data_IF_780176341090
#
_entry.id   IF_780176341090
#
_cell.length_a   1.000
_cell.length_b   1.000
_cell.length_c   1.000
_cell.angle_alpha   90.00
_cell.angle_beta   90.00
_cell.angle_gamma   90.00
#
_symmetry.space_group_name_H-M   'P 1'
#
loop_
_entity.id
_entity.type
_entity.pdbx_description
1 polymer ?
#
# COMPACT_ATOMS: atom_id res chain seq x y z
N UNK A 1 1.24 -7.77 7.48
CA UNK A 1 2.32 -6.84 8.37
C UNK A 1 3.31 -7.65 9.29
N UNK A 2 3.83 -7.87 9.39
CA UNK A 2 5.25 -8.88 10.05
C UNK A 2 6.26 -8.49 10.57
N UNK A 3 6.70 -6.75 10.41
CA UNK A 3 7.62 -5.97 10.61
C UNK A 3 8.83 -6.69 10.24
N UNK A 4 9.06 -7.15 8.92
CA UNK A 4 10.37 -7.41 8.42
C UNK A 4 10.30 -6.79 6.91
N UNK A 5 11.35 -5.72 6.43
CA UNK A 5 11.66 -5.07 5.29
C UNK A 5 12.07 -5.87 4.28
N UNK A 6 12.28 -7.24 4.46
CA UNK A 6 13.21 -7.99 3.57
C UNK A 6 12.33 -8.06 2.28
N UNK A 7 12.83 -7.43 1.00
CA UNK A 7 12.59 -7.27 -0.53
C UNK A 7 12.60 -8.83 -0.72
N UNK A 8 13.33 -9.55 -0.60
CA UNK A 8 13.95 -11.11 -1.36
C UNK A 8 12.93 -12.00 -0.99
N UNK A 9 12.24 -11.95 -1.66
CA UNK A 9 10.91 -12.87 -2.21
C UNK A 9 10.65 -14.44 -1.27
N UNK A 10 11.69 -15.20 -1.48
CA UNK A 10 12.76 -16.37 -0.66
C UNK A 10 12.18 -15.82 0.65
N UNK A 11 12.65 -15.15 0.93
CA UNK A 11 12.69 -14.64 2.62
C UNK A 11 11.15 -14.83 3.16
N UNK A 12 10.14 -14.53 2.41
CA UNK A 12 8.97 -14.86 2.93
C UNK A 12 8.31 -13.55 3.41
N UNK A 13 8.91 -12.62 3.12
CA UNK A 13 8.37 -11.17 3.68
C UNK A 13 7.64 -9.85 2.89
N UNK A 14 7.34 -11.01 1.23
CA UNK A 14 7.09 -9.92 0.52
C UNK A 14 5.43 -10.68 0.54
N UNK A 15 4.16 -9.77 -0.30
CA UNK A 15 3.25 -10.32 -0.51
C UNK A 15 3.48 -10.49 -1.93
N UNK A 16 2.27 -11.08 -2.72
CA UNK A 16 2.13 -11.39 -3.90
C UNK A 16 1.13 -12.12 -4.35
N UNK A 17 0.24 -10.52 -5.41
CA UNK A 17 -0.85 -10.99 -5.60
C UNK A 17 -0.87 -12.36 -7.23
N UNK A 18 -2.21 -12.60 -7.77
CA UNK A 18 -2.50 -13.15 -9.17
C UNK A 18 -1.95 -12.33 -9.89
N UNK A 19 -2.07 -12.50 -11.28
CA UNK A 19 -1.52 -11.54 -12.43
C UNK A 19 -2.96 -11.09 -12.79
N UNK A 20 -3.16 -9.96 -12.33
CA UNK A 20 -4.95 -9.82 -12.59
C UNK A 20 -4.62 -7.54 -13.21
N UNK A 21 -5.49 -7.72 -13.96
CA UNK A 21 -5.53 -5.68 -13.74
C UNK A 21 -6.43 -5.63 -12.36
N UNK A 22 -5.99 -4.50 -11.84
CA UNK A 22 -6.48 -3.53 -10.79
C UNK A 22 -6.35 -4.48 -9.58
N UNK A 23 -5.49 -5.35 -9.25
CA UNK A 23 -4.44 -6.23 -8.07
C UNK A 23 -4.32 -5.33 -7.33
N UNK A 24 -5.03 -5.77 -6.16
CA UNK A 24 -4.38 -4.75 -4.52
C UNK A 24 -4.70 -5.16 -3.41
N UNK A 25 -4.02 -4.50 -2.60
CA UNK A 25 -3.55 -4.76 -0.85
C UNK A 25 -4.46 -3.90 -0.44
N UNK A 26 -5.45 -3.90 0.83
CA UNK A 26 -5.37 -3.52 1.64
C UNK A 26 -5.53 -3.54 3.31
N UNK A 27 -5.00 -2.71 3.84
CA UNK A 27 -4.93 -3.44 5.65
C UNK A 27 -6.44 -2.13 5.95
N UNK A 28 -7.01 -2.63 7.46
CA UNK A 28 -7.64 -1.79 8.14
C UNK A 28 -7.21 -1.87 9.30
N UNK A 29 -7.17 -0.76 9.88
CA UNK A 29 -6.55 -0.73 11.00
C UNK A 29 -7.10 -0.80 12.29
N UNK A 30 -8.42 -1.24 12.64
CA UNK A 30 -9.04 -1.88 13.10
C UNK A 30 -10.11 -1.03 13.78
N UNK A 31 -9.31 0.49 13.72
CA UNK A 31 -9.84 1.78 13.67
C UNK A 31 -9.67 3.68 13.30
N UNK A 32 -9.97 4.67 13.44
CA UNK A 32 -8.91 5.64 13.69
C UNK A 32 -7.70 5.88 14.27
N UNK A 33 -6.86 5.47 13.42
CA UNK A 33 -5.48 5.68 13.88
C UNK A 33 -4.89 7.50 13.29
N UNK A 34 -4.17 8.04 13.91
CA UNK A 34 -3.09 9.35 13.52
C UNK A 34 -2.08 8.36 12.66
N UNK A 35 -1.63 8.54 11.23
CA UNK A 35 -0.44 8.19 10.58
C UNK A 35 -0.36 9.38 10.23
N UNK A 36 1.28 9.66 10.34
CA UNK A 36 2.33 10.40 10.25
C UNK A 36 2.96 9.82 8.73
N UNK A 37 2.98 8.77 8.61
CA UNK A 37 3.81 8.16 7.61
C UNK A 37 3.70 7.41 6.65
N UNK A 38 3.64 6.85 5.07
CA UNK A 38 3.96 5.31 5.03
C UNK A 38 4.64 5.24 4.46
N UNK A 39 4.92 3.83 3.98
CA UNK A 39 6.32 3.61 3.64
C UNK A 39 5.88 2.29 2.40
N UNK A 40 5.87 2.20 1.62
CA UNK A 40 6.38 1.04 1.05
C UNK A 40 7.32 0.75 0.23
N UNK A 41 7.85 -0.58 0.96
CA UNK A 41 8.82 -1.43 0.80
C UNK A 41 8.98 -2.32 -0.39
N UNK A 42 9.47 -1.76 -1.90
CA UNK A 42 9.60 -2.71 -3.05
C UNK A 42 9.92 -4.24 -2.99
N UNK A 43 10.24 -5.48 -3.37
CA UNK A 43 10.64 -6.37 -3.70
C UNK A 43 11.93 -6.30 -4.49
N UNK A 44 12.76 -6.56 -4.03
CA UNK A 44 14.38 -6.11 -4.24
C UNK A 44 15.22 -7.23 -5.03
N UNK A 45 14.74 -8.81 -5.30
CA UNK A 45 15.42 -9.58 -6.17
C UNK A 45 15.33 -9.52 -7.46
N UNK A 46 13.57 -9.04 -7.82
CA UNK A 46 13.85 -9.13 -9.27
C UNK A 46 12.45 -8.26 -8.90
N UNK A 47 12.04 -7.68 -10.60
CA UNK A 47 10.42 -7.57 -11.29
C UNK A 47 10.25 -6.10 -10.44
N UNK A 48 11.07 -5.81 -9.45
CA UNK A 48 10.74 -4.08 -9.05
C UNK A 48 9.81 -3.30 -9.89
N UNK A 49 9.97 -3.25 -11.19
CA UNK A 49 9.13 -2.67 -12.32
C UNK A 49 8.01 -3.29 -12.11
N UNK A 50 7.53 -4.28 -11.32
CA UNK A 50 6.34 -4.73 -10.70
C UNK A 50 5.46 -3.35 -10.37
N UNK A 51 6.18 -2.85 -8.90
CA UNK A 51 5.25 -1.93 -8.57
C UNK A 51 5.63 -0.66 -8.73
N UNK A 52 5.21 -0.27 -10.00
CA UNK A 52 5.51 0.94 -10.38
C UNK A 52 3.66 1.28 -11.20
N UNK A 53 3.47 2.25 -11.32
CA UNK A 53 2.23 3.25 -11.43
C UNK A 53 1.26 2.85 -10.59
N UNK A 54 1.49 2.69 -9.48
CA UNK A 54 0.23 2.11 -8.42
C UNK A 54 -0.37 3.16 -7.69
N UNK A 55 -1.47 3.15 -6.91
CA UNK A 55 -2.56 4.52 -6.25
C UNK A 55 -2.69 3.85 -5.25
N UNK A 56 -1.97 4.76 -3.93
CA UNK A 56 -2.23 4.60 -2.57
C UNK A 56 -3.87 5.17 -2.35
N UNK A 57 -4.55 4.84 -1.74
CA UNK A 57 -6.20 5.62 -1.07
C UNK A 57 -5.88 5.19 -0.13
N UNK A 58 -6.70 6.10 0.65
CA UNK A 58 -6.90 6.25 2.57
C UNK A 58 -8.15 6.95 2.85
N UNK A 59 -8.44 6.22 3.87
CA UNK A 59 -10.58 6.35 4.41
C UNK A 59 -9.82 6.18 5.81
N UNK A 60 -10.52 7.31 6.45
CA UNK A 60 -11.11 7.24 7.39
C UNK A 60 -12.18 6.79 8.24
N UNK A 61 -12.86 6.11 7.18
CA UNK A 61 -13.45 4.95 7.04
C UNK A 61 -13.81 3.52 6.77
N UNK A 62 -14.75 3.48 7.51
CA UNK A 62 -15.19 1.75 7.07
C UNK A 62 -15.33 1.32 5.27
N UNK A 63 -15.38 2.19 4.58
CA UNK A 63 -15.56 2.37 2.50
C UNK A 63 -14.11 2.90 2.27
N UNK A 64 -14.17 3.11 1.13
CA UNK A 64 -13.02 4.43 0.31
C UNK A 64 -14.16 4.74 -0.57
N UNK A 65 -15.43 5.61 -0.31
CA UNK A 65 -16.75 6.15 -0.40
C UNK A 65 -16.39 7.46 -0.69
N UNK A 66 -16.03 8.26 0.09
CA UNK A 66 -16.13 9.78 0.76
C UNK A 66 -14.88 10.72 0.59
N UNK A 67 -13.58 9.69 1.01
CA UNK A 67 -11.96 10.75 0.78
C UNK A 67 -11.52 9.47 0.05
N UNK A 68 -10.71 9.84 -0.81
CA UNK A 68 -9.84 8.79 -1.34
C UNK A 68 -8.69 9.93 -1.52
N UNK A 69 -7.58 9.97 -1.05
CA UNK A 69 -6.53 10.48 -1.15
C UNK A 69 -5.21 9.64 -2.07
N UNK A 70 -5.90 10.66 -3.34
CA UNK A 70 -5.04 9.11 -4.70
C UNK A 70 -3.38 9.88 -4.63
N UNK A 71 -2.56 9.28 -4.66
CA UNK A 71 -0.86 9.41 -5.12
C UNK A 71 -0.31 8.68 -5.75
N UNK A 72 0.53 8.69 -6.73
CA UNK A 72 1.49 8.44 -7.26
C UNK A 72 2.66 8.22 -6.48
N UNK A 73 3.17 6.78 -5.91
CA UNK A 73 4.19 7.00 -5.27
C UNK A 73 5.46 6.07 -5.81
N UNK A 74 6.76 6.95 -5.82
CA UNK A 74 8.04 6.18 -5.76
C UNK A 74 7.95 5.25 -4.42
N UNK A 75 8.27 5.71 -3.63
CA UNK A 75 8.40 5.21 -2.01
C UNK A 75 8.05 5.26 -0.51
N UNK A 76 7.69 6.79 -0.66
CA UNK A 76 7.41 7.44 0.91
C UNK A 76 6.07 8.52 0.47
N UNK A 77 5.26 8.03 1.62
CA UNK A 77 3.64 9.24 1.77
C UNK A 77 4.05 9.68 3.01
N UNK A 78 3.94 10.88 3.22
CA UNK A 78 3.95 11.88 4.38
C UNK A 78 2.62 12.50 4.04
N UNK A 79 2.03 12.41 5.22
CA UNK A 79 0.62 12.80 6.02
C UNK A 79 0.11 13.83 7.00
N UNK A 80 -0.20 14.97 6.87
CA UNK A 80 -0.39 15.94 7.19
C UNK A 80 -1.65 15.69 8.47
N UNK A 81 -1.51 15.29 9.68
CA UNK A 81 -3.03 15.31 10.46
C UNK A 81 -3.91 14.71 10.08
N UNK A 82 -4.33 13.01 9.42
CA UNK A 82 -4.86 12.52 9.12
C UNK A 82 -5.43 11.31 9.71
N UNK A 83 -6.15 11.60 10.13
CA UNK A 83 -7.02 10.00 11.00
C UNK A 83 -7.60 9.11 9.91
N UNK A 84 -6.50 7.95 10.02
CA UNK A 84 -6.91 6.97 8.87
C UNK A 84 -7.28 5.61 9.64
N UNK A 85 -8.18 5.30 9.20
CA UNK A 85 -8.99 3.76 8.66
C UNK A 85 -8.28 2.88 8.05
N UNK A 86 -8.51 3.02 7.28
CA UNK A 86 -8.08 2.09 6.01
C UNK A 86 -6.90 2.65 4.97
N UNK A 87 -6.21 1.46 4.58
CA UNK A 87 -5.26 1.79 3.92
C UNK A 87 -5.42 0.70 2.34
N UNK A 88 -5.33 1.44 1.29
CA UNK A 88 -5.28 0.33 -0.18
C UNK A 88 -4.22 0.94 -0.77
N UNK A 89 -3.84 -0.09 -1.69
CA UNK A 89 -3.09 -0.31 -2.65
C UNK A 89 -3.40 -0.48 -3.82
N UNK A 90 -3.74 0.05 -5.06
CA UNK A 90 -4.04 -1.08 -6.14
C UNK A 90 -2.75 -0.74 -7.73
N UNK A 91 -2.95 -1.64 -8.31
CA UNK A 91 -1.71 -1.20 -9.29
C UNK A 91 -2.57 -1.04 -10.77
N UNK A 92 -2.53 -0.79 -11.50
CA UNK A 92 -3.05 -0.52 -13.06
C UNK A 92 -3.31 -1.79 -14.01
N UNK A 93 -1.76 -2.29 -14.07
CA UNK A 93 -1.76 -3.69 -14.82
C UNK A 93 -0.56 -4.21 -13.87
N UNK A 94 -0.55 -5.62 -13.89
CA UNK A 94 0.29 -6.09 -13.18
C UNK A 94 1.42 -6.89 -14.81
#
# INVERSE_FOLDING_TARGET
MDGNTDGYFLNKSTTHTKYEQGAWWQVDLGGQKNIKQIIIYNRTDCCADRLSNYQVSISDKADFSTHTYHKTFMSRLTLKNHSIRRIRQTRSLC
#
